data_IF_517571139625
#
_entry.id   IF_517571139625
#
_cell.length_a   1.000
_cell.length_b   1.000
_cell.length_c   1.000
_cell.angle_alpha   90.00
_cell.angle_beta   90.00
_cell.angle_gamma   90.00
#
_symmetry.space_group_name_H-M   'P 1'
#
loop_
_entity.id
_entity.type
_entity.pdbx_description
1 polymer ?
#
# COMPACT_ATOMS: atom_id res chain seq x y z
N UNK A 1 -11.21 -6.25 -48.12
CA UNK A 1 -10.97 -7.20 -46.95
C UNK A 1 -9.49 -6.29 -46.54
N UNK A 2 -9.37 -5.99 -45.57
CA UNK A 2 -8.06 -5.06 -44.58
C UNK A 2 -8.53 -5.55 -43.12
N UNK A 3 -7.88 -6.09 -42.54
CA UNK A 3 -7.48 -6.97 -41.45
C UNK A 3 -7.26 -5.93 -40.14
N UNK A 4 -8.01 -5.80 -39.26
CA UNK A 4 -7.25 -5.08 -38.10
C UNK A 4 -6.47 -5.75 -37.11
N UNK A 5 -5.33 -4.84 -36.73
CA UNK A 5 -4.07 -5.50 -36.04
C UNK A 5 -4.44 -6.51 -34.94
N UNK A 6 -4.20 -7.45 -34.69
CA UNK A 6 -4.52 -8.15 -33.22
C UNK A 6 -3.22 -7.70 -32.46
N UNK A 7 -3.21 -6.79 -31.73
CA UNK A 7 -2.09 -6.85 -30.48
C UNK A 7 -2.63 -8.39 -29.41
N UNK A 8 -1.64 -9.13 -29.84
CA UNK A 8 -1.75 -10.34 -29.65
C UNK A 8 -1.02 -10.28 -27.62
N UNK A 9 -1.39 -11.20 -27.17
CA UNK A 9 -1.30 -10.90 -25.69
C UNK A 9 0.10 -10.96 -25.37
N UNK A 10 0.95 -11.51 -26.33
CA UNK A 10 2.55 -11.60 -25.91
C UNK A 10 2.77 -10.43 -25.85
N UNK A 11 2.07 -9.45 -26.77
CA UNK A 11 3.12 -7.82 -27.06
C UNK A 11 2.65 -7.14 -25.59
N UNK A 12 1.58 -7.44 -24.99
CA UNK A 12 1.37 -6.88 -23.74
C UNK A 12 2.25 -7.71 -22.62
N UNK A 13 2.46 -9.10 -22.34
CA UNK A 13 3.82 -9.52 -21.73
C UNK A 13 5.22 -9.17 -22.05
N UNK A 14 5.42 -9.09 -23.00
CA UNK A 14 6.76 -8.45 -23.80
C UNK A 14 7.29 -6.80 -23.32
N UNK A 15 5.98 -6.21 -23.22
CA UNK A 15 5.94 -4.84 -22.68
C UNK A 15 6.14 -4.79 -21.37
N UNK A 16 5.46 -6.01 -20.57
CA UNK A 16 5.73 -5.66 -19.15
C UNK A 16 7.06 -6.61 -18.79
N UNK A 17 7.86 -7.33 -19.48
CA UNK A 17 9.41 -7.89 -19.20
C UNK A 17 9.86 -6.74 -19.44
N UNK A 18 9.56 -6.11 -20.16
CA UNK A 18 10.99 -4.78 -20.67
C UNK A 18 10.49 -3.58 -19.22
N UNK A 19 9.65 -3.33 -18.81
CA UNK A 19 9.20 -2.49 -18.25
C UNK A 19 9.95 -2.68 -16.60
N UNK A 20 10.00 -4.00 -16.01
CA UNK A 20 10.46 -5.14 -15.05
C UNK A 20 11.80 -4.75 -15.20
N UNK A 21 12.81 -4.90 -16.55
CA UNK A 21 14.19 -4.85 -16.66
C UNK A 21 14.52 -3.41 -16.62
N UNK A 22 13.55 -2.66 -17.07
CA UNK A 22 14.05 -1.05 -16.52
C UNK A 22 14.04 -0.71 -15.39
N UNK A 23 12.97 -0.84 -15.05
CA UNK A 23 12.71 -0.38 -13.60
C UNK A 23 13.74 -1.41 -12.40
N UNK A 24 14.87 -3.00 -12.38
CA UNK A 24 15.64 -3.03 -12.40
C UNK A 24 16.90 -2.53 -12.77
N UNK A 25 17.05 -1.93 -13.98
CA UNK A 25 18.03 -1.01 -14.12
C UNK A 25 18.16 0.18 -13.64
N UNK A 26 17.17 0.78 -13.45
CA UNK A 26 17.17 2.22 -12.57
C UNK A 26 17.00 1.85 -10.82
N UNK A 27 16.94 0.94 -10.48
CA UNK A 27 17.01 0.46 -9.13
C UNK A 27 19.00 0.37 -8.89
N UNK A 28 19.53 -0.29 -9.90
CA UNK A 28 20.69 -0.58 -10.07
C UNK A 28 21.91 0.62 -10.22
N UNK A 29 20.97 1.67 -10.68
CA UNK A 29 21.52 2.99 -10.92
C UNK A 29 21.36 4.00 -9.93
N UNK A 30 20.90 3.52 -9.12
CA UNK A 30 20.45 4.25 -7.97
C UNK A 30 21.43 4.11 -7.19
N UNK A 31 21.84 3.10 -7.21
CA UNK A 31 22.71 2.41 -6.01
C UNK A 31 24.29 2.76 -6.23
N UNK A 32 24.14 3.40 -7.58
CA UNK A 32 26.21 3.71 -8.29
C UNK A 32 25.43 5.33 -8.08
N UNK A 33 24.80 5.84 -7.56
CA UNK A 33 24.69 7.82 -7.36
C UNK A 33 24.86 8.33 -8.76
N UNK A 34 24.19 8.36 -10.01
CA UNK A 34 24.19 8.95 -10.77
C UNK A 34 22.67 9.77 -10.75
N UNK A 35 22.51 10.87 -10.25
CA UNK A 35 21.63 11.69 -10.06
C UNK A 35 20.83 12.38 -11.33
N UNK A 36 21.34 12.71 -12.43
CA UNK A 36 21.50 13.13 -13.31
C UNK A 36 20.17 11.97 -14.45
N UNK A 37 21.05 10.82 -14.76
CA UNK A 37 20.43 10.16 -15.46
C UNK A 37 18.90 9.10 -14.58
N UNK A 38 18.81 9.75 -13.24
CA UNK A 38 17.99 9.16 -12.91
C UNK A 38 16.54 9.46 -13.07
N UNK A 39 16.71 11.15 -13.29
CA UNK A 39 14.91 11.37 -13.61
C UNK A 39 14.92 11.30 -14.85
N UNK A 40 15.64 11.62 -16.02
CA UNK A 40 15.50 10.60 -17.44
C UNK A 40 15.07 9.61 -17.60
N UNK A 41 15.34 8.85 -16.78
CA UNK A 41 14.54 7.02 -16.68
C UNK A 41 13.37 6.98 -16.30
N UNK A 42 13.23 7.64 -15.10
CA UNK A 42 11.94 7.63 -14.24
C UNK A 42 10.65 8.26 -15.44
N UNK A 43 11.13 9.35 -15.82
CA UNK A 43 9.94 10.07 -16.87
C UNK A 43 9.73 8.56 -18.05
N UNK A 44 10.97 8.25 -18.56
CA UNK A 44 10.67 7.07 -19.77
C UNK A 44 9.89 6.14 -19.39
N UNK A 45 9.90 5.40 -17.78
CA UNK A 45 8.96 4.30 -17.10
C UNK A 45 8.08 4.94 -17.18
N UNK A 46 7.41 6.10 -16.40
CA UNK A 46 6.37 6.60 -16.38
C UNK A 46 5.45 6.89 -17.38
N UNK A 47 6.11 7.44 -19.01
CA UNK A 47 5.29 7.01 -19.98
C UNK A 47 5.40 5.95 -20.48
N UNK A 48 5.88 4.94 -20.35
CA UNK A 48 5.76 3.67 -20.75
C UNK A 48 4.76 2.58 -20.03
N UNK A 49 4.55 3.16 -18.77
CA UNK A 49 3.57 2.81 -17.92
C UNK A 49 2.46 2.94 -18.18
N UNK A 50 1.86 4.53 -18.71
CA UNK A 50 0.90 4.91 -19.55
C UNK A 50 0.52 4.74 -20.49
N UNK A 51 1.31 4.29 -21.30
CA UNK A 51 0.71 3.57 -22.74
C UNK A 51 0.80 1.75 -22.55
N UNK A 52 0.94 1.34 -21.67
CA UNK A 52 0.98 0.14 -21.05
C UNK A 52 -0.78 0.26 -20.44
N UNK A 53 -0.97 0.64 -19.40
CA UNK A 53 -2.39 1.22 -18.78
C UNK A 53 -3.25 1.03 -20.29
N UNK A 54 -3.37 2.19 -21.02
CA UNK A 54 -3.82 2.46 -22.22
C UNK A 54 -4.06 1.11 -23.26
N UNK A 55 -2.94 0.54 -23.55
CA UNK A 55 -3.38 -0.72 -24.03
C UNK A 55 -3.64 -2.22 -23.41
N UNK A 56 -3.70 -2.44 -22.02
CA UNK A 56 -4.86 -2.71 -21.19
C UNK A 56 -6.36 -2.60 -21.25
N UNK A 57 -6.60 -1.48 -21.37
CA UNK A 57 -7.98 -1.10 -21.31
C UNK A 57 -8.58 -1.18 -22.38
N UNK A 58 -7.68 -1.03 -24.29
CA UNK A 58 -8.12 -1.71 -25.40
C UNK A 58 -8.32 -3.32 -25.57
N UNK A 59 -8.23 -4.20 -24.74
CA UNK A 59 -8.12 -5.29 -24.92
C UNK A 59 -10.12 -5.69 -24.48
N UNK A 60 -10.18 -6.19 -25.42
CA UNK A 60 -11.71 -6.40 -25.35
C UNK A 60 -12.33 -7.84 -24.34
N UNK A 61 -13.52 -7.63 -23.53
CA UNK A 61 -13.32 -8.77 -22.67
C UNK A 61 -14.80 -9.45 -23.22
N UNK A 62 -13.55 -10.99 -23.28
CA UNK A 62 -14.61 -11.69 -23.94
C UNK A 62 -15.42 -13.00 -22.67
N UNK A 63 -16.49 -12.33 -22.50
CA UNK A 63 -17.86 -13.18 -21.95
C UNK A 63 -18.46 -14.29 -23.15
N UNK A 64 -18.07 -15.79 -22.81
CA UNK A 64 -18.85 -16.69 -23.48
C UNK A 64 -19.96 -17.22 -22.29
N UNK A 65 -20.78 -17.44 -22.43
CA UNK A 65 -21.97 -17.96 -21.91
C UNK A 65 -22.67 -19.64 -22.07
N UNK A 66 -22.54 -20.08 -21.04
CA UNK A 66 -23.04 -21.37 -20.85
C UNK A 66 -23.14 -22.79 -21.54
N UNK A 67 -22.94 -24.39 -20.73
CA UNK A 67 -24.32 -24.93 -19.84
C UNK A 67 -23.67 -26.39 -19.24
N UNK A 68 -24.04 -26.36 -17.97
CA UNK A 68 -24.75 -27.59 -17.38
C UNK A 68 -23.77 -29.06 -17.48
N UNK A 69 -23.64 -29.72 -16.60
CA UNK A 69 -24.43 -30.66 -15.92
C UNK A 69 -23.56 -31.43 -14.33
N UNK A 70 -24.54 -31.75 -13.53
CA UNK A 70 -24.56 -31.80 -12.05
C UNK A 70 -24.21 -33.84 -11.60
N UNK A 71 -24.27 -34.14 -10.35
CA UNK A 71 -24.12 -33.62 -8.87
C UNK A 71 -23.89 -34.56 -7.55
N UNK A 72 -23.57 -34.32 -6.43
CA UNK A 72 -23.49 -34.51 -5.45
C UNK A 72 -22.23 -34.91 -4.61
N UNK A 73 -21.76 -34.56 -3.52
CA UNK A 73 -22.02 -35.11 -2.54
C UNK A 73 -21.57 -33.90 -1.09
N UNK A 74 -21.99 -33.26 0.06
CA UNK A 74 -22.01 -32.71 1.35
C UNK A 74 -21.05 -33.18 2.37
N UNK A 75 -20.30 -32.59 3.02
CA UNK A 75 -20.04 -32.90 4.30
C UNK A 75 -19.51 -31.25 4.81
N UNK A 76 -20.33 -30.95 5.32
CA UNK A 76 -20.76 -30.19 7.11
C UNK A 76 -19.54 -29.19 7.36
N UNK A 77 -19.77 -28.11 7.65
CA UNK A 77 -19.53 -26.74 8.61
C UNK A 77 -17.83 -26.42 8.68
N UNK A 78 -18.35 -25.14 9.79
CA UNK A 78 -19.30 -23.83 9.92
C UNK A 78 -18.69 -22.50 8.97
N UNK A 79 -19.16 -22.35 8.37
CA UNK A 79 -19.06 -20.86 7.44
C UNK A 79 -19.30 -19.78 8.97
N UNK A 80 -18.27 -18.75 8.72
CA UNK A 80 -18.35 -17.39 9.39
C UNK A 80 -18.54 -16.71 8.44
N UNK A 81 -19.50 -15.74 8.39
CA UNK A 81 -19.87 -14.83 7.29
C UNK A 81 -18.99 -13.34 7.50
N UNK A 82 -19.04 -12.93 6.50
CA UNK A 82 -18.29 -11.96 6.00
C UNK A 82 -19.30 -10.66 6.28
N UNK A 83 -19.59 -10.27 7.38
CA UNK A 83 -19.66 -9.81 8.23
C UNK A 83 -19.41 -9.02 9.67
N UNK A 84 -17.95 -8.93 10.22
CA UNK A 84 -17.41 -8.58 11.24
C UNK A 84 -16.36 -7.54 11.07
N UNK A 85 -15.95 -6.51 10.36
CA UNK A 85 -15.17 -5.15 10.48
C UNK A 85 -16.07 -4.72 9.48
N UNK A 86 -16.50 -3.89 10.13
CA UNK A 86 -17.50 -2.64 9.45
C UNK A 86 -19.00 -2.25 10.80
N UNK A 87 -18.73 -2.04 12.05
CA UNK A 87 -19.13 -1.71 12.71
C UNK A 87 -19.11 -0.08 12.80
N UNK A 88 -20.06 0.55 12.90
CA UNK A 88 -20.00 2.40 13.12
C UNK A 88 -18.91 3.00 12.18
N UNK A 89 -19.22 3.45 11.18
CA UNK A 89 -18.78 4.47 10.38
C UNK A 89 -19.70 5.70 10.98
N UNK A 90 -19.12 6.32 12.39
CA UNK A 90 -19.13 7.53 12.43
C UNK A 90 -18.17 8.14 12.05
N UNK A 91 -18.04 9.27 11.30
CA UNK A 91 -17.13 9.79 10.20
C UNK A 91 -16.33 10.78 11.29
N UNK A 92 -15.69 10.28 12.38
CA UNK A 92 -14.90 10.74 12.85
C UNK A 92 -13.94 11.55 12.72
N UNK A 93 -13.33 13.01 12.16
CA UNK A 93 -12.32 13.18 11.44
C UNK A 93 -11.33 13.42 12.02
N UNK A 94 -10.25 12.98 11.60
CA UNK A 94 -9.11 13.26 12.87
C UNK A 94 -8.38 15.15 12.49
N UNK A 95 -7.88 15.09 14.06
CA UNK A 95 -7.31 15.81 13.77
C UNK A 95 -6.10 16.05 12.96
N UNK A 96 -5.28 17.07 12.56
CA UNK A 96 -4.27 17.01 11.68
C UNK A 96 -2.92 16.25 12.95
N UNK A 97 -2.10 15.16 11.98
CA UNK A 97 -1.44 14.26 12.69
C UNK A 97 0.24 14.85 12.36
N UNK A 98 1.12 15.13 13.44
CA UNK A 98 1.93 15.55 13.55
C UNK A 98 2.94 14.89 14.07
N UNK A 99 4.25 14.58 13.44
CA UNK A 99 5.28 13.59 14.13
C UNK A 99 5.64 14.40 15.69
N UNK A 100 5.33 13.46 16.66
CA UNK A 100 6.06 14.01 17.84
C UNK A 100 7.87 14.75 18.62
N UNK A 101 8.37 14.24 16.97
CA UNK A 101 9.54 14.51 17.60
C UNK A 101 10.31 15.69 16.44
N UNK A 102 9.69 16.23 15.65
CA UNK A 102 9.94 17.22 14.67
C UNK A 102 8.77 18.10 13.97
N UNK A 103 9.08 19.05 13.52
CA UNK A 103 7.40 19.71 12.37
C UNK A 103 6.90 19.22 11.47
N UNK A 104 6.98 18.28 10.96
CA UNK A 104 6.93 17.05 10.00
C UNK A 104 5.57 16.96 10.76
N UNK A 105 4.40 17.22 9.29
CA UNK A 105 2.75 16.85 9.18
C UNK A 105 2.57 15.62 8.55
N UNK A 106 2.04 14.43 9.29
CA UNK A 106 2.24 13.20 8.49
C UNK A 106 0.49 12.69 8.08
N UNK A 107 -0.72 13.79 8.75
CA UNK A 107 -1.41 13.63 7.74
C UNK A 107 -2.48 14.81 7.83
N UNK A 108 -3.28 15.29 7.18
CA UNK A 108 -4.09 16.99 7.27
C UNK A 108 -5.34 16.23 7.90
N UNK A 109 -6.06 17.54 8.38
CA UNK A 109 -7.18 17.25 9.09
C UNK A 109 -8.59 16.67 7.71
N UNK A 110 -9.27 15.83 8.57
CA UNK A 110 -10.25 15.19 8.22
C UNK A 110 -9.83 13.95 6.77
N UNK A 111 -8.65 13.69 6.69
CA UNK A 111 -7.78 13.00 5.79
C UNK A 111 -7.75 11.46 6.13
N UNK A 112 -8.15 11.09 7.09
CA UNK A 112 -8.16 9.84 7.24
C UNK A 112 -9.94 9.22 6.55
N UNK A 113 -9.53 7.83 6.57
CA UNK A 113 -10.70 6.91 5.94
C UNK A 113 -11.82 6.46 6.87
N UNK A 114 -10.96 6.71 8.54
CA UNK A 114 -11.89 6.45 9.63
C UNK A 114 -11.16 5.53 10.71
N UNK A 115 -11.80 5.50 11.67
CA UNK A 115 -10.72 4.59 12.43
C UNK A 115 -11.78 3.12 13.21
N UNK A 116 -10.23 2.56 13.73
CA UNK A 116 -10.53 1.00 14.18
C UNK A 116 -10.17 1.11 15.37
N UNK A 117 -10.87 0.03 16.18
CA UNK A 117 -10.72 0.11 17.39
C UNK A 117 -9.49 -1.40 17.85
N UNK A 118 -9.01 -2.15 16.58
CA UNK A 118 -8.13 -3.04 16.80
C UNK A 118 -7.12 -2.76 17.82
N UNK A 119 -6.56 -3.90 18.38
CA UNK A 119 -5.46 -3.52 19.24
C UNK A 119 -4.47 -4.53 18.62
N UNK A 120 -2.98 -3.47 18.32
CA UNK A 120 -1.90 -4.79 17.44
C UNK A 120 -0.51 -4.42 18.55
N UNK A 121 0.12 -5.21 18.34
CA UNK A 121 1.76 -5.39 19.39
C UNK A 121 2.29 -4.65 17.88
N UNK A 122 3.14 -3.59 18.03
CA UNK A 122 3.89 -2.90 17.38
C UNK A 122 5.78 -2.57 18.39
N UNK A 123 6.58 -3.02 17.69
CA UNK A 123 8.15 -2.76 17.98
C UNK A 123 8.30 -0.87 18.59
N UNK A 124 8.43 -0.88 19.64
CA UNK A 124 8.66 0.56 20.58
C UNK A 124 9.47 1.33 19.60
N UNK A 125 9.12 2.69 19.53
CA UNK A 125 9.69 3.59 18.61
C UNK A 125 11.44 3.87 18.22
N UNK A 126 11.65 3.47 19.74
CA UNK A 126 13.04 3.49 20.61
C UNK A 126 13.38 1.72 20.66
N UNK A 127 14.45 1.56 20.21
CA UNK A 127 14.85 -0.24 20.25
C UNK A 127 16.00 -0.36 21.32
N UNK A 128 16.46 -1.21 21.99
CA UNK A 128 17.64 -0.68 22.69
C UNK A 128 18.83 -1.57 21.79
N UNK A 129 19.94 -0.85 21.87
CA UNK A 129 20.68 -2.15 20.88
C UNK A 129 21.34 -3.37 21.75
N UNK A 130 21.25 -4.75 20.69
CA UNK A 130 21.82 -5.50 21.53
C UNK A 130 21.18 -6.82 21.75
N UNK A 131 19.58 -5.99 21.99
CA UNK A 131 18.39 -7.10 22.53
C UNK A 131 17.23 -6.90 21.60
N UNK A 132 16.53 -8.34 21.81
CA UNK A 132 15.51 -9.04 20.76
C UNK A 132 14.89 -7.14 20.72
N UNK A 133 13.95 -7.39 19.85
CA UNK A 133 12.71 -6.23 19.46
C UNK A 133 12.00 -6.20 20.25
N UNK A 134 11.85 -5.07 21.19
CA UNK A 134 10.23 -4.71 22.40
C UNK A 134 9.30 -4.39 21.83
N UNK A 135 8.45 -4.61 21.65
CA UNK A 135 7.00 -4.84 21.39
C UNK A 135 6.05 -3.69 22.30
N UNK A 136 5.48 -3.10 22.11
CA UNK A 136 4.07 -3.00 23.15
C UNK A 136 2.73 -3.15 22.28
N UNK A 137 1.80 -3.01 22.94
CA UNK A 137 0.31 -3.42 22.26
C UNK A 137 -0.45 -2.25 22.20
N UNK A 138 -0.55 -1.58 20.84
CA UNK A 138 -1.52 -0.46 20.66
C UNK A 138 -2.50 -0.39 20.18
N UNK A 139 -3.79 0.48 20.72
CA UNK A 139 -5.18 0.21 20.31
C UNK A 139 -5.84 1.15 19.73
N UNK A 140 -6.59 1.44 18.67
CA UNK A 140 -6.92 2.45 18.11
C UNK A 140 -6.32 2.71 17.06
N UNK A 141 -6.87 3.13 15.46
CA UNK A 141 -5.66 3.22 14.42
C UNK A 141 -6.74 3.87 13.96
N UNK A 142 -6.41 5.58 13.29
CA UNK A 142 -6.47 5.90 11.74
C UNK A 142 -6.33 5.74 10.92
N UNK A 143 -7.10 5.21 9.99
CA UNK A 143 -7.41 4.12 8.33
C UNK A 143 -7.22 5.36 7.83
N UNK A 144 -6.16 4.86 6.57
CA UNK A 144 -5.72 5.82 5.18
C UNK A 144 -5.43 4.75 4.20
N UNK A 145 -6.60 4.69 3.49
CA UNK A 145 -6.10 3.74 2.07
C UNK A 145 -5.39 4.00 1.07
N UNK A 146 -5.46 5.08 0.92
CA UNK A 146 -3.91 5.63 -0.05
C UNK A 146 -3.16 6.11 0.38
N UNK A 147 -1.76 5.40 -0.14
CA UNK A 147 -0.69 5.90 1.04
C UNK A 147 0.04 7.53 0.30
N UNK A 148 -0.78 7.63 -0.92
CA UNK A 148 -0.49 9.34 -1.58
C UNK A 148 -1.56 10.58 -0.61
N UNK A 149 -2.11 10.27 0.41
CA UNK A 149 -3.31 11.11 1.15
C UNK A 149 -2.22 11.21 2.09
N UNK A 150 -0.91 10.57 2.44
CA UNK A 150 0.15 11.23 3.79
C UNK A 150 0.97 12.73 2.77
N UNK A 151 1.37 13.53 4.01
CA UNK A 151 1.79 14.28 3.41
C UNK A 151 3.26 13.88 3.85
N UNK A 152 3.61 13.63 4.73
CA UNK A 152 5.39 13.35 5.10
C UNK A 152 5.65 11.86 5.77
N UNK A 153 4.85 10.78 5.39
CA UNK A 153 4.98 8.98 5.93
C UNK A 153 5.62 8.75 5.18
N UNK A 154 6.90 7.95 5.90
CA UNK A 154 7.79 6.86 5.14
C UNK A 154 7.48 5.63 5.59
N UNK A 155 7.90 4.76 4.75
CA UNK A 155 7.46 3.11 4.94
C UNK A 155 8.56 2.61 4.99
N UNK A 156 8.73 1.95 5.95
CA UNK A 156 9.87 0.37 6.08
C UNK A 156 10.44 -0.24 4.92
N UNK A 157 11.14 -1.38 5.16
CA UNK A 157 10.99 -2.23 4.06
C UNK A 157 10.47 -3.58 5.33
N UNK A 158 9.69 -4.61 4.24
CA UNK A 158 9.23 -5.52 5.27
C UNK A 158 10.33 -6.26 6.20
N UNK A 159 9.46 -6.03 7.28
CA UNK A 159 10.18 -7.31 8.40
C UNK A 159 9.54 -8.15 8.96
N UNK A 160 9.43 -9.46 8.70
CA UNK A 160 8.71 -10.54 9.07
C UNK A 160 7.07 -10.45 8.68
N UNK A 161 7.17 -9.86 7.17
CA UNK A 161 5.57 -9.50 6.05
C UNK A 161 5.18 -8.41 7.02
N UNK A 162 5.71 -7.22 7.88
CA UNK A 162 4.87 -6.15 8.25
C UNK A 162 5.76 -4.77 7.46
N UNK A 163 5.52 -3.78 7.34
CA UNK A 163 5.71 -2.80 6.99
C UNK A 163 5.04 -1.91 8.01
N UNK A 164 6.10 -1.02 8.14
CA UNK A 164 6.06 0.05 9.37
C UNK A 164 5.97 1.85 8.71
N UNK A 165 4.95 2.19 9.50
CA UNK A 165 4.78 3.66 9.12
C UNK A 165 6.27 4.44 9.81
N UNK A 166 6.65 5.47 9.27
CA UNK A 166 7.79 6.56 9.57
C UNK A 166 7.47 7.97 9.70
N UNK A 167 8.08 8.78 10.45
CA UNK A 167 8.07 10.22 9.79
C UNK A 167 8.83 10.17 8.88
N UNK A 168 8.94 10.38 7.49
CA UNK A 168 9.78 11.07 6.57
C UNK A 168 10.90 11.80 6.71
N UNK A 169 10.41 12.92 7.81
CA UNK A 169 11.57 13.78 8.01
C UNK A 169 12.56 13.33 9.08
N UNK A 170 12.19 13.11 9.93
CA UNK A 170 13.57 12.69 10.91
C UNK A 170 13.28 11.06 11.34
N UNK A 171 12.74 10.13 10.63
CA UNK A 171 12.95 8.65 10.96
C UNK A 171 12.08 8.01 12.04
N UNK A 172 11.71 9.03 13.00
CA UNK A 172 10.81 8.43 13.83
C UNK A 172 10.14 7.77 13.52
N UNK A 173 9.80 6.33 14.43
CA UNK A 173 8.62 5.32 13.97
C UNK A 173 9.43 4.51 14.66
N UNK A 174 7.96 3.01 14.77
CA UNK A 174 7.34 2.92 13.93
C UNK A 174 5.75 4.23 14.52
N UNK A 175 5.25 5.19 14.11
CA UNK A 175 4.06 5.98 13.99
C UNK A 175 2.65 4.70 13.51
N UNK A 176 2.94 3.83 13.00
CA UNK A 176 1.54 2.73 11.90
C UNK A 176 2.09 1.99 11.55
N UNK A 177 1.76 0.83 11.15
CA UNK A 177 1.66 -0.04 10.17
C UNK A 177 0.66 -0.17 9.20
N UNK A 178 1.32 -1.06 8.49
CA UNK A 178 0.50 -1.15 6.57
C UNK A 178 -0.08 -2.89 7.23
N UNK A 179 -2.08 -3.04 7.05
CA UNK A 179 -2.25 -4.12 7.39
C UNK A 179 -1.88 -5.08 6.03
N UNK A 180 -1.86 -6.24 6.52
CA UNK A 180 -1.05 -7.43 5.68
C UNK A 180 -2.40 -8.13 4.75
N UNK A 181 -3.56 -7.68 5.43
CA UNK A 181 -4.89 -8.34 4.16
C UNK A 181 -5.28 -6.96 3.14
N UNK A 182 -5.43 -6.41 3.88
CA UNK A 182 -6.24 -4.98 3.48
C UNK A 182 -5.59 -3.87 2.64
N UNK A 183 -4.29 -3.90 3.10
CA UNK A 183 -3.15 -2.91 2.68
C UNK A 183 -3.48 -1.62 3.08
N UNK A 184 -4.31 -2.12 3.75
CA UNK A 184 -4.77 0.06 4.46
C UNK A 184 -3.50 0.66 5.21
N UNK A 185 -3.37 1.45 5.16
CA UNK A 185 -2.37 2.50 6.65
C UNK A 185 -2.78 2.56 8.10
N UNK A 186 -2.33 2.12 8.96
CA UNK A 186 -2.93 2.05 10.26
C UNK A 186 -2.07 3.33 11.29
N UNK A 187 -2.50 4.03 11.47
CA UNK A 187 -1.54 5.22 12.11
C UNK A 187 -1.79 5.34 13.82
N UNK A 188 -1.36 4.55 14.27
CA UNK A 188 -1.49 4.50 15.91
C UNK A 188 -1.68 6.00 16.45
N UNK A 189 -2.30 6.59 16.94
CA UNK A 189 -3.00 8.13 17.69
C UNK A 189 -1.68 8.35 18.47
N UNK A 190 -1.94 7.34 19.46
CA UNK A 190 -0.91 7.27 20.78
C UNK A 190 0.52 7.18 20.26
N UNK A 191 0.94 7.57 18.82
CA UNK A 191 2.33 7.91 18.45
C UNK A 191 2.49 9.09 18.00
N UNK A 192 1.72 9.92 17.96
CA UNK A 192 1.06 11.08 16.93
C UNK A 192 1.12 12.29 17.86
N UNK A 193 1.19 13.25 17.58
CA UNK A 193 0.70 14.84 18.26
C UNK A 193 -0.44 15.23 17.34
N UNK A 194 -2.02 15.37 18.03
CA UNK A 194 -2.60 15.32 17.61
C UNK A 194 -3.06 16.88 18.27
N UNK A 195 -2.94 18.06 17.43
CA UNK A 195 -3.39 19.81 17.81
C UNK A 195 -4.56 20.14 16.82
N UNK A 196 -5.46 20.94 17.54
CA UNK A 196 -6.41 21.55 16.92
C UNK A 196 -5.84 22.83 16.39
#
# INVERSE_FOLDING_TARGET
MSAAPKTTPDACLNTLDKLYTDLLHLVTSVEKGSGSELTARLRNVESELTTFKDQVKSIPNINMSSSNLSPVSNSTSPQISQETIVQKQQTEKNEPLNCPFCTSKILLEGKADGFSDIEQDLPLPRQQKGLETQKESVKGFWIVKDMFTFENAGFTNSVDGMKYLTCADCDFGPIGFVDKDTKFNLIAPSRILQKP
#
